data_IF_372319440179
#
_entry.id   IF_372319440179
#
_cell.length_a   1.000
_cell.length_b   1.000
_cell.length_c   1.000
_cell.angle_alpha   90.00
_cell.angle_beta   90.00
_cell.angle_gamma   90.00
#
_symmetry.space_group_name_H-M   'P 1'
#
loop_
_entity.id
_entity.type
_entity.pdbx_description
1 polymer ?
#
# COMPACT_ATOMS: atom_id res chain seq x y z
N UNK A 1 35.05 11.02 -17.67
CA UNK A 1 35.06 9.61 -17.01
C UNK A 1 35.64 8.31 -17.47
N UNK A 2 36.58 7.73 -17.56
CA UNK A 2 35.97 6.36 -17.73
C UNK A 2 35.71 5.19 -16.31
N UNK A 3 34.86 4.54 -17.12
CA UNK A 3 34.10 3.74 -15.92
C UNK A 3 34.63 2.90 -15.27
N UNK A 4 36.12 2.06 -15.70
CA UNK A 4 36.73 1.33 -15.44
C UNK A 4 37.22 1.85 -13.85
N UNK A 5 37.53 2.64 -14.06
CA UNK A 5 37.98 3.61 -12.89
C UNK A 5 37.07 3.72 -11.31
N UNK A 6 35.92 3.87 -12.16
CA UNK A 6 34.73 4.18 -10.92
C UNK A 6 34.39 2.48 -10.33
N UNK A 7 34.30 1.56 -11.33
CA UNK A 7 33.90 0.27 -10.81
C UNK A 7 34.99 0.03 -10.01
N UNK A 8 36.56 0.03 -9.82
CA UNK A 8 37.75 -0.32 -9.12
C UNK A 8 37.78 0.63 -7.58
N UNK A 9 37.33 2.24 -7.64
CA UNK A 9 37.51 2.88 -6.91
C UNK A 9 35.86 2.56 -5.79
N UNK A 10 35.25 2.29 -6.49
CA UNK A 10 33.73 1.61 -5.62
C UNK A 10 33.34 0.63 -5.08
N UNK A 11 34.47 -0.59 -5.83
CA UNK A 11 34.32 -2.03 -6.03
C UNK A 11 32.79 -2.50 -6.19
N UNK A 12 32.34 -2.09 -7.16
CA UNK A 12 31.36 -2.04 -7.73
C UNK A 12 31.42 -3.15 -8.59
N UNK A 13 30.79 -4.00 -9.65
CA UNK A 13 30.47 -4.51 -10.59
C UNK A 13 30.22 -3.82 -11.67
N UNK A 14 31.03 -3.99 -13.27
CA UNK A 14 30.78 -3.23 -14.49
C UNK A 14 29.30 -2.94 -14.53
N UNK A 15 28.88 -3.74 -14.46
CA UNK A 15 27.16 -4.01 -15.36
C UNK A 15 26.26 -2.78 -14.49
N UNK A 16 26.65 -3.08 -12.51
CA UNK A 16 26.17 -2.13 -12.21
C UNK A 16 26.19 -1.18 -12.29
N UNK A 17 27.60 -0.28 -12.51
CA UNK A 17 28.04 0.89 -12.52
C UNK A 17 27.43 1.23 -14.05
N UNK A 18 27.46 0.47 -14.72
CA UNK A 18 27.07 1.07 -16.00
C UNK A 18 25.54 1.36 -16.20
N UNK A 19 24.25 0.62 -15.34
CA UNK A 19 23.08 0.39 -15.37
C UNK A 19 22.76 1.83 -14.19
N UNK A 20 23.87 2.51 -13.45
CA UNK A 20 23.34 3.33 -12.34
C UNK A 20 23.88 4.50 -13.44
N UNK A 21 24.91 4.47 -14.59
CA UNK A 21 24.94 5.97 -15.13
C UNK A 21 24.01 6.00 -16.57
N UNK A 22 23.33 5.17 -16.64
CA UNK A 22 22.49 4.79 -17.80
C UNK A 22 21.58 5.41 -17.44
N UNK A 23 21.03 5.30 -16.48
CA UNK A 23 19.53 5.84 -15.59
C UNK A 23 19.93 6.91 -15.29
N UNK A 24 21.14 7.62 -15.13
CA UNK A 24 21.58 8.79 -14.33
C UNK A 24 21.58 9.97 -15.50
N UNK A 25 21.71 9.69 -16.90
CA UNK A 25 21.78 10.42 -17.88
C UNK A 25 20.43 10.15 -18.63
N UNK A 26 19.99 9.28 -18.25
CA UNK A 26 18.20 9.43 -18.50
C UNK A 26 16.87 10.35 -17.95
N UNK A 27 17.70 10.11 -16.59
CA UNK A 27 16.33 10.53 -15.44
C UNK A 27 17.03 11.70 -14.53
N UNK A 28 18.42 11.77 -14.46
CA UNK A 28 19.36 12.72 -13.74
C UNK A 28 19.14 12.21 -12.12
N UNK A 29 18.61 10.52 -12.06
CA UNK A 29 18.30 10.80 -10.43
C UNK A 29 19.39 9.22 -10.50
N UNK A 30 20.16 9.42 -9.43
CA UNK A 30 20.74 8.20 -8.75
C UNK A 30 20.12 7.32 -7.86
N UNK A 31 18.76 7.37 -7.12
CA UNK A 31 17.69 6.65 -6.87
C UNK A 31 17.13 5.20 -7.43
N UNK A 32 17.21 4.32 -6.57
CA UNK A 32 16.56 3.17 -7.21
C UNK A 32 15.60 3.37 -7.43
N UNK A 33 15.05 2.66 -8.42
CA UNK A 33 13.57 2.54 -8.93
C UNK A 33 12.93 1.79 -8.01
N UNK A 34 11.63 2.29 -7.39
CA UNK A 34 11.02 1.11 -6.90
C UNK A 34 10.33 0.22 -7.60
N UNK A 35 11.37 -1.24 -7.18
CA UNK A 35 11.17 -2.66 -7.77
C UNK A 35 9.91 -3.16 -6.73
N UNK A 36 8.60 -3.27 -6.67
CA UNK A 36 7.71 -3.50 -5.66
C UNK A 36 6.57 -3.38 -5.79
N UNK A 37 6.29 -1.74 -6.53
CA UNK A 37 4.82 -0.76 -6.64
C UNK A 37 4.10 -1.52 -7.89
N UNK A 38 4.07 -2.05 -7.94
CA UNK A 38 2.90 -2.98 -9.11
C UNK A 38 1.66 -3.15 -7.78
N UNK A 39 1.05 -2.00 -7.50
CA UNK A 39 0.15 -1.98 -6.35
C UNK A 39 -1.08 -1.95 -7.43
N UNK A 40 -1.11 -2.65 -8.41
CA UNK A 40 -2.47 -2.87 -9.35
C UNK A 40 -3.53 -3.55 -9.05
N UNK A 41 -2.44 -4.95 -8.22
CA UNK A 41 -3.48 -5.25 -7.65
C UNK A 41 -3.93 -5.43 -6.29
N UNK A 42 -3.58 -4.28 -5.81
CA UNK A 42 -4.20 -3.67 -4.27
C UNK A 42 -5.55 -3.31 -4.36
N UNK A 43 -6.61 -4.09 -4.80
CA UNK A 43 -7.93 -4.01 -4.46
C UNK A 43 -8.63 -3.12 -5.29
N UNK A 44 -9.12 -3.39 -6.06
CA UNK A 44 -10.54 -3.29 -6.80
C UNK A 44 -11.64 -2.82 -5.93
N UNK A 45 -11.78 -2.11 -4.62
CA UNK A 45 -12.77 -1.75 -3.98
C UNK A 45 -13.53 -0.45 -4.43
N UNK A 46 -14.92 -0.14 -4.86
CA UNK A 46 -15.04 1.11 -5.05
C UNK A 46 -14.59 2.22 -4.39
N UNK A 47 -14.53 3.14 -4.84
CA UNK A 47 -14.29 4.87 -4.21
C UNK A 47 -15.77 4.66 -3.28
N UNK A 48 -16.56 4.49 -3.93
CA UNK A 48 -17.83 4.93 -2.93
C UNK A 48 -18.17 4.09 -1.86
N UNK A 49 -17.40 2.30 -1.68
CA UNK A 49 -17.71 1.52 -0.94
C UNK A 49 -16.58 2.13 0.60
N UNK A 50 -15.73 2.44 0.14
CA UNK A 50 -14.73 3.48 0.73
C UNK A 50 -15.19 4.64 1.64
N UNK A 51 -15.50 5.70 0.77
CA UNK A 51 -16.27 6.88 1.37
C UNK A 51 -17.65 6.66 2.22
N UNK A 52 -18.33 5.34 2.09
CA UNK A 52 -19.56 4.75 2.70
C UNK A 52 -18.62 3.95 3.91
N UNK A 53 -17.41 3.47 4.03
CA UNK A 53 -17.21 3.36 5.51
C UNK A 53 -16.68 4.19 6.31
N UNK A 54 -16.16 5.47 5.69
CA UNK A 54 -15.57 6.41 6.21
C UNK A 54 -16.96 7.26 7.28
N UNK A 55 -18.48 7.16 6.25
CA UNK A 55 -19.31 7.87 6.87
C UNK A 55 -19.65 7.15 7.72
N UNK A 56 -19.69 5.75 8.01
CA UNK A 56 -20.09 4.95 8.92
C UNK A 56 -19.17 5.02 10.43
N UNK A 57 -17.77 5.03 10.15
CA UNK A 57 -17.04 4.93 11.00
C UNK A 57 -16.55 6.82 12.07
N UNK A 58 -17.31 7.89 11.70
CA UNK A 58 -17.56 8.97 11.73
C UNK A 58 -19.06 8.79 12.49
N UNK A 59 -19.97 8.65 11.91
CA UNK A 59 -21.18 8.72 12.69
C UNK A 59 -21.14 8.01 13.78
N UNK A 60 -20.60 7.01 13.96
CA UNK A 60 -20.48 5.55 15.12
C UNK A 60 -18.59 6.06 15.67
N UNK A 61 -18.52 6.64 16.37
CA UNK A 61 -16.93 6.49 16.77
C UNK A 61 -17.00 5.05 17.81
N UNK A 62 -15.92 4.20 17.44
CA UNK A 62 -15.56 2.70 17.83
C UNK A 62 -16.71 1.54 17.71
N UNK A 63 -17.13 2.04 16.32
CA UNK A 63 -17.95 0.79 15.55
C UNK A 63 -16.66 0.34 15.03
N UNK A 64 -17.30 -1.21 15.15
CA UNK A 64 -16.68 -2.19 14.91
C UNK A 64 -16.62 -3.06 13.35
N UNK A 65 -15.32 -3.57 12.62
CA UNK A 65 -15.44 -3.63 11.29
C UNK A 65 -16.58 -4.63 10.74
N UNK A 66 -17.55 -5.54 11.61
CA UNK A 66 -17.76 -6.48 11.54
C UNK A 66 -19.48 -5.58 11.40
N UNK A 67 -19.75 -4.87 11.95
CA UNK A 67 -20.92 -4.05 12.01
C UNK A 67 -20.85 -2.90 10.73
N UNK A 68 -19.65 -2.80 10.82
CA UNK A 68 -19.32 -1.95 9.07
C UNK A 68 -20.02 -2.73 8.16
N UNK A 69 -19.67 -4.12 8.17
CA UNK A 69 -19.90 -4.79 6.75
C UNK A 69 -21.09 -5.48 7.08
N UNK A 70 -21.85 -5.49 7.96
CA UNK A 70 -23.41 -5.77 8.02
C UNK A 70 -24.04 -4.47 7.12
N UNK A 71 -23.90 -3.27 7.98
CA UNK A 71 -24.62 -2.61 7.44
C UNK A 71 -23.82 -1.91 5.76
N UNK A 72 -22.99 -2.11 5.21
CA UNK A 72 -22.55 -2.34 4.24
C UNK A 72 -23.33 -3.45 3.31
N UNK A 73 -23.79 -3.86 3.64
CA UNK A 73 -24.22 -5.51 3.20
C UNK A 73 -26.01 -5.06 2.98
N UNK A 74 -26.31 -4.33 3.98
CA UNK A 74 -27.75 -3.95 3.79
C UNK A 74 -27.60 -2.83 3.15
N UNK A 75 -27.11 -1.96 2.86
CA UNK A 75 -27.33 -0.94 1.84
C UNK A 75 -26.99 -1.12 0.35
N UNK A 76 -25.89 -2.30 -0.01
CA UNK A 76 -25.70 -2.61 -1.13
C UNK A 76 -26.73 -3.52 -1.78
N UNK A 77 -26.85 -4.38 -0.98
CA UNK A 77 -28.53 -5.08 -1.47
C UNK A 77 -27.52 -6.96 -1.65
N UNK A 78 -28.05 -7.66 -1.57
CA UNK A 78 -27.89 -9.75 -2.09
C UNK A 78 -26.59 -9.52 -3.13
N UNK A 79 -26.88 -8.17 -4.46
CA UNK A 79 -25.76 -8.55 -5.22
C UNK A 79 -24.29 -8.02 -5.22
N UNK A 80 -24.18 -7.12 -4.16
CA UNK A 80 -22.84 -7.05 -3.90
C UNK A 80 -21.81 -7.62 -2.82
N UNK A 81 -20.88 -7.91 -3.08
CA UNK A 81 -20.48 -8.95 -1.77
C UNK A 81 -19.36 -7.75 -1.32
N UNK A 82 -20.24 -7.23 0.24
CA UNK A 82 -19.11 -6.33 1.03
C UNK A 82 -17.38 -6.73 0.54
N UNK A 83 -16.36 -5.63 0.93
CA UNK A 83 -15.19 -5.96 1.08
C UNK A 83 -14.85 -6.80 2.08
N UNK A 84 -13.62 -7.77 2.32
CA UNK A 84 -13.29 -8.35 3.68
C UNK A 84 -13.22 -7.50 4.73
N UNK A 85 -13.19 -8.26 6.08
CA UNK A 85 -13.11 -7.55 7.28
C UNK A 85 -11.21 -6.70 7.27
N UNK A 86 -10.63 -7.40 6.76
CA UNK A 86 -8.93 -6.79 6.70
C UNK A 86 -9.05 -5.34 6.04
N UNK A 87 -9.58 -5.05 5.31
CA UNK A 87 -10.00 -3.88 4.17
C UNK A 87 -10.96 -3.11 5.07
N UNK A 88 -11.73 -3.74 5.06
CA UNK A 88 -12.85 -2.38 6.55
C UNK A 88 -11.62 -1.77 7.45
N UNK A 89 -11.32 -2.59 8.31
CA UNK A 89 -10.37 -2.20 9.37
C UNK A 89 -9.45 -1.21 8.91
N UNK A 90 -8.36 -1.62 7.66
CA UNK A 90 -7.60 -0.96 7.04
C UNK A 90 -8.58 0.63 6.29
N UNK A 91 -9.32 0.86 6.21
CA UNK A 91 -9.85 2.24 5.59
C UNK A 91 -10.68 2.92 6.59
N UNK A 92 -11.37 1.90 7.70
CA UNK A 92 -11.67 2.77 8.75
C UNK A 92 -10.37 3.28 10.51
N UNK A 93 -8.81 2.68 10.05
CA UNK A 93 -7.38 2.86 10.71
C UNK A 93 -6.92 4.45 9.25
N UNK A 94 -7.86 4.86 8.59
CA UNK A 94 -7.04 5.85 7.49
C UNK A 94 -5.70 5.58 6.53
N UNK A 95 -5.73 4.05 6.96
CA UNK A 95 -4.60 3.44 6.29
C UNK A 95 -4.37 3.99 4.49
N UNK A 96 -3.73 4.47 4.12
CA UNK A 96 -3.56 4.18 2.56
C UNK A 96 -3.78 2.78 1.74
N UNK A 97 -4.79 2.42 1.33
CA UNK A 97 -4.97 1.03 0.56
C UNK A 97 -3.48 0.88 -0.34
N UNK A 98 -2.82 2.15 -0.67
CA UNK A 98 -1.74 2.25 -1.12
C UNK A 98 -0.25 1.92 -0.21
N UNK A 99 -0.40 1.07 0.45
CA UNK A 99 0.36 0.49 1.79
C UNK A 99 1.69 1.16 2.20
N UNK A 100 1.64 1.52 3.64
CA UNK A 100 2.81 1.29 4.37
C UNK A 100 1.98 0.46 5.91
N UNK A 101 2.76 -0.70 5.58
CA UNK A 101 3.24 -1.54 7.11
C UNK A 101 1.95 -1.81 7.91
N UNK A 102 1.46 -3.21 8.33
CA UNK A 102 0.81 -3.63 9.10
C UNK A 102 1.81 -4.22 10.03
N UNK A 103 2.18 -3.31 11.33
CA UNK A 103 2.80 -3.87 12.54
C UNK A 103 2.71 -3.19 13.84
N UNK A 104 1.06 -3.10 13.87
CA UNK A 104 0.80 -2.43 15.18
C UNK A 104 -0.53 -3.41 16.26
N UNK A 105 -1.21 -4.57 15.33
CA UNK A 105 -1.77 -5.12 16.37
C UNK A 105 -1.84 -6.56 16.41
N UNK A 106 -0.80 -7.09 17.24
CA UNK A 106 -0.39 -8.02 17.71
C UNK A 106 0.21 -8.40 19.30
N UNK A 107 -0.34 -7.09 20.29
CA UNK A 107 0.48 -6.89 21.14
C UNK A 107 -0.50 -6.68 22.29
N UNK A 108 -1.87 -6.79 22.42
CA UNK A 108 -2.24 -6.71 23.61
C UNK A 108 -3.62 -7.78 23.51
N UNK A 109 -3.38 -8.84 23.40
CA UNK A 109 -4.10 -10.25 24.19
C UNK A 109 -3.42 -11.33 24.36
N UNK A 110 -1.87 -11.49 24.78
CA UNK A 110 -1.55 -12.63 25.36
C UNK A 110 -1.64 -12.13 26.60
N UNK A 111 -2.75 -12.76 27.48
CA UNK A 111 -3.04 -13.41 28.78
C UNK A 111 -1.26 -14.43 28.96
#
# INVERSE_FOLDING_TARGET
MRPCIISRTLKVSHGCVSKILNRYQETGSIRPGVIGASNKTSMRVSKEIVNRIKAFANDVPGITPQHVRDRLTHEMGANSEPPPLHVIARVMRGEDLNGGKFDAYRKSNAC
#
